data_IF_046939571401
#
_entry.id   IF_046939571401
#
_cell.length_a   1.000
_cell.length_b   1.000
_cell.length_c   1.000
_cell.angle_alpha   90.00
_cell.angle_beta   90.00
_cell.angle_gamma   90.00
#
_symmetry.space_group_name_H-M   'P 1'
#
loop_
_entity.id
_entity.type
_entity.pdbx_description
1 polymer ?
#
# COMPACT_ATOMS: atom_id res chain seq x y z
N UNK A 1 -16.10 -3.99 7.53
CA UNK A 1 -17.33 -4.23 7.27
C UNK A 1 -17.61 -2.91 7.32
N UNK A 2 -17.69 -2.38 5.99
CA UNK A 2 -18.35 -1.25 5.67
C UNK A 2 -19.86 -1.03 5.83
N UNK A 3 -21.16 -0.95 6.31
CA UNK A 3 -22.26 -1.06 6.36
C UNK A 3 -23.10 -1.23 4.77
N UNK A 4 -22.13 -1.02 4.21
CA UNK A 4 -22.54 -1.04 2.54
C UNK A 4 -22.10 -1.70 1.88
N UNK A 5 -22.79 -2.25 0.92
CA UNK A 5 -22.06 -2.98 -0.31
C UNK A 5 -22.13 -1.82 -1.53
N UNK A 6 -20.86 -1.50 -1.52
CA UNK A 6 -20.18 -0.30 -3.14
C UNK A 6 -20.78 -1.37 -4.59
N UNK A 7 -21.45 -0.49 -5.19
CA UNK A 7 -21.47 -0.10 -6.26
C UNK A 7 -21.09 0.54 -7.63
N UNK A 8 -20.74 0.30 -8.43
CA UNK A 8 -20.90 1.70 -9.89
C UNK A 8 -21.36 2.70 -8.99
N UNK A 9 -22.71 3.17 -9.34
CA UNK A 9 -23.28 4.53 -9.43
C UNK A 9 -22.57 4.83 -7.97
N UNK A 10 -22.18 4.19 -6.91
CA UNK A 10 -21.95 4.86 -5.78
C UNK A 10 -20.67 5.74 -6.22
N UNK A 11 -19.89 5.75 -7.19
CA UNK A 11 -18.67 6.50 -7.25
C UNK A 11 -19.45 7.37 -8.27
N UNK A 12 -19.07 8.76 -7.55
CA UNK A 12 -19.88 9.92 -8.44
C UNK A 12 -18.78 11.27 -8.71
N UNK A 13 -18.57 11.59 -9.87
CA UNK A 13 -17.11 12.71 -10.17
C UNK A 13 -16.78 13.71 -8.78
N UNK A 14 -15.67 13.64 -8.49
CA UNK A 14 -14.85 14.39 -7.55
C UNK A 14 -15.15 14.21 -6.32
N UNK A 15 -15.56 12.51 -5.83
CA UNK A 15 -16.03 11.86 -4.45
C UNK A 15 -14.28 11.80 -4.05
N UNK A 16 -14.22 11.83 -2.76
CA UNK A 16 -13.37 11.53 -2.05
C UNK A 16 -13.54 10.34 -0.40
N UNK A 17 -13.05 9.63 -0.50
CA UNK A 17 -12.97 8.82 0.59
C UNK A 17 -11.81 8.58 1.38
N UNK A 18 -11.72 8.64 2.59
CA UNK A 18 -10.79 8.25 3.90
C UNK A 18 -10.80 6.77 3.59
N UNK A 19 -9.26 6.29 3.27
CA UNK A 19 -9.00 5.28 3.57
C UNK A 19 -8.41 5.03 5.29
N UNK A 20 -8.41 6.18 5.60
CA UNK A 20 -7.58 5.66 7.27
C UNK A 20 -6.10 5.76 7.20
N UNK A 21 -5.26 5.59 8.27
CA UNK A 21 -4.02 5.31 8.37
C UNK A 21 -3.46 4.01 8.95
N UNK A 22 -2.41 3.72 8.31
CA UNK A 22 -1.64 2.61 8.74
C UNK A 22 -0.19 2.55 8.99
N UNK A 23 0.11 2.45 10.51
CA UNK A 23 1.16 2.13 11.03
C UNK A 23 1.41 1.59 9.97
N UNK A 24 3.35 1.70 10.03
CA UNK A 24 4.22 0.98 9.41
C UNK A 24 5.60 0.38 10.13
N UNK A 25 6.00 -0.63 10.51
CA UNK A 25 7.21 -0.77 11.57
C UNK A 25 8.10 -1.44 10.61
N UNK A 26 9.25 -1.32 11.22
CA UNK A 26 10.70 -1.80 10.77
C UNK A 26 10.63 -3.04 10.13
N UNK A 27 9.73 -4.35 11.02
CA UNK A 27 9.84 -5.62 10.63
C UNK A 27 8.87 -5.85 9.73
N UNK A 28 8.10 -5.12 9.32
CA UNK A 28 6.91 -5.39 8.09
C UNK A 28 7.49 -4.97 7.66
N UNK A 29 8.96 -3.84 7.21
CA UNK A 29 9.59 -3.40 6.15
C UNK A 29 10.04 -4.37 5.77
N UNK A 30 11.13 -4.75 6.29
CA UNK A 30 11.70 -6.48 6.22
C UNK A 30 11.29 -7.62 5.90
N UNK A 31 10.03 -7.73 6.49
CA UNK A 31 9.54 -9.08 6.03
C UNK A 31 9.82 -8.62 5.31
N UNK A 32 8.36 -8.03 4.23
CA UNK A 32 8.20 -7.77 2.99
C UNK A 32 9.33 -7.67 1.57
N UNK A 33 10.27 -6.79 2.44
CA UNK A 33 11.62 -6.17 1.40
C UNK A 33 12.28 -7.77 1.31
N UNK A 34 12.24 -8.88 2.50
CA UNK A 34 13.13 -10.06 2.25
C UNK A 34 12.63 -11.21 1.18
N UNK A 35 11.58 -10.91 0.84
CA UNK A 35 10.66 -11.88 0.29
C UNK A 35 10.27 -11.45 -1.41
N UNK A 36 10.22 -9.74 -1.83
CA UNK A 36 9.80 -9.18 -2.58
C UNK A 36 10.80 -8.45 -3.65
N UNK A 37 11.70 -7.40 -2.68
CA UNK A 37 12.10 -6.45 -2.65
C UNK A 37 13.76 -6.56 -1.95
N UNK A 38 14.55 -7.22 -2.33
CA UNK A 38 15.59 -7.13 -1.02
C UNK A 38 16.35 -6.54 -1.53
N UNK A 39 16.74 -5.31 -2.18
CA UNK A 39 17.69 -4.59 -1.91
C UNK A 39 18.05 -4.22 -0.38
N UNK A 40 19.59 -4.17 -0.31
CA UNK A 40 19.85 -4.11 0.66
C UNK A 40 19.67 -2.56 1.86
N UNK A 41 18.95 -1.24 1.29
CA UNK A 41 18.31 -0.23 1.96
C UNK A 41 16.77 -0.29 2.83
N UNK A 42 16.53 -1.46 2.37
CA UNK A 42 14.83 -2.15 2.94
C UNK A 42 15.17 -3.50 3.96
N UNK A 43 16.31 -3.97 4.10
CA UNK A 43 16.66 -4.59 4.74
C UNK A 43 17.78 -4.22 6.33
N UNK A 44 18.04 -3.38 6.34
CA UNK A 44 18.69 -3.18 7.71
C UNK A 44 18.84 -1.28 7.21
N UNK A 45 18.83 -0.99 8.58
CA UNK A 45 18.79 0.22 8.93
C UNK A 45 20.42 0.93 8.78
N UNK A 46 21.43 0.26 8.89
CA UNK A 46 22.47 0.53 8.55
C UNK A 46 23.16 0.80 7.11
N UNK A 47 22.68 0.12 6.31
CA UNK A 47 23.00 -0.28 5.22
C UNK A 47 21.80 1.15 4.18
N UNK A 48 20.73 1.48 5.04
CA UNK A 48 19.81 2.23 4.39
C UNK A 48 20.06 3.70 5.06
N UNK A 49 21.12 3.91 6.05
CA UNK A 49 21.81 5.08 6.33
C UNK A 49 23.17 5.58 5.16
N UNK A 50 23.55 4.42 4.52
CA UNK A 50 24.66 4.76 3.55
C UNK A 50 24.39 4.55 1.90
N UNK A 51 22.74 4.66 2.09
CA UNK A 51 21.75 5.25 1.05
C UNK A 51 21.44 6.59 0.80
N UNK A 52 21.23 6.29 -0.18
CA UNK A 52 20.43 8.34 -0.88
C UNK A 52 19.19 8.58 0.42
N UNK A 53 18.43 7.55 0.75
CA UNK A 53 16.91 7.12 1.15
C UNK A 53 17.70 7.53 2.89
N UNK A 54 19.04 7.54 3.48
CA UNK A 54 19.29 8.04 4.97
C UNK A 54 19.13 7.50 5.96
N UNK A 55 18.47 6.33 5.92
CA UNK A 55 17.72 5.61 6.62
C UNK A 55 17.20 3.92 6.13
N UNK A 56 16.52 2.72 7.02
CA UNK A 56 15.62 1.66 6.43
C UNK A 56 14.46 2.71 6.23
N UNK A 57 14.02 1.72 4.58
CA UNK A 57 13.02 2.38 3.66
C UNK A 57 12.29 1.42 3.13
N UNK A 58 11.11 1.88 3.04
CA UNK A 58 10.22 0.85 2.76
C UNK A 58 9.93 0.62 1.42
N UNK A 59 9.84 -0.73 0.54
CA UNK A 59 10.35 -0.56 -0.86
C UNK A 59 9.19 0.18 -1.46
N UNK A 60 9.19 0.58 -2.60
CA UNK A 60 8.12 1.20 -3.05
C UNK A 60 7.00 0.03 -3.54
N UNK A 61 7.27 -1.27 -3.76
CA UNK A 61 6.36 -2.15 -4.33
C UNK A 61 5.21 -2.40 -2.56
N UNK A 62 6.09 -2.32 -0.97
CA UNK A 62 5.25 -2.80 -0.53
C UNK A 62 4.45 -1.91 -0.18
N UNK A 63 4.85 -0.12 -0.33
CA UNK A 63 3.68 1.06 -0.52
C UNK A 63 2.66 0.63 -1.14
N UNK A 64 2.86 0.29 -2.63
CA UNK A 64 1.36 -0.15 -3.28
C UNK A 64 0.59 -1.20 -2.97
N UNK A 65 1.08 -2.58 -2.07
CA UNK A 65 0.74 -3.43 -1.87
C UNK A 65 -0.04 -2.88 -0.52
N UNK A 66 0.60 -1.68 0.51
CA UNK A 66 -0.13 -1.39 1.91
C UNK A 66 -1.67 -0.88 1.29
N UNK A 67 -1.36 0.16 0.09
CA UNK A 67 -2.23 1.09 -0.72
C UNK A 67 -3.62 -0.19 -0.70
N UNK A 68 -3.37 -0.78 -1.60
CA UNK A 68 -4.39 -2.00 -2.28
C UNK A 68 -5.20 -2.57 -0.89
N UNK A 69 -4.19 -2.73 0.27
CA UNK A 69 -4.78 -3.44 0.95
C UNK A 69 -5.77 -2.69 1.84
N UNK A 70 -5.52 -0.90 1.80
CA UNK A 70 -6.39 0.02 2.47
C UNK A 70 -7.77 0.33 1.24
N UNK A 71 -7.58 -0.26 0.28
CA UNK A 71 -8.49 -0.30 -0.38
C UNK A 71 -9.50 -1.24 -0.15
N UNK A 72 -9.17 -2.58 -0.10
CA UNK A 72 -9.89 -3.33 0.26
C UNK A 72 -10.39 -3.26 1.35
N UNK A 73 -9.85 -2.68 2.60
CA UNK A 73 -10.43 -2.66 3.77
C UNK A 73 -11.79 -1.59 3.63
N UNK A 74 -11.76 -0.43 3.27
CA UNK A 74 -12.43 1.12 2.45
C UNK A 74 -13.65 0.35 1.82
N UNK A 75 -13.46 -0.08 0.66
CA UNK A 75 -14.46 -0.78 -0.10
C UNK A 75 -14.44 -1.64 -1.00
N UNK A 76 -13.68 -2.16 -1.23
CA UNK A 76 -12.91 -3.21 -2.24
C UNK A 76 -14.39 -4.82 -1.87
N UNK A 77 -13.88 -5.04 -0.25
CA UNK A 77 -14.31 -6.67 0.01
C UNK A 77 -15.47 -6.36 0.43
N UNK A 78 -16.25 -5.66 0.18
CA UNK A 78 -17.80 -4.71 0.57
C UNK A 78 -18.07 -4.18 -0.32
N UNK A 79 -17.84 -4.73 -2.10
CA UNK A 79 -18.02 -4.20 -3.35
C UNK A 79 -18.65 -5.32 -3.98
N UNK A 80 -19.50 -4.72 -5.39
CA UNK A 80 -19.87 -5.98 -6.06
C UNK A 80 -19.00 -5.71 -7.46
N UNK A 81 -17.19 -4.97 -7.28
CA UNK A 81 -16.33 -5.70 -8.16
C UNK A 81 -15.86 -6.78 -7.47
N UNK A 82 -15.26 -7.35 -8.64
CA UNK A 82 -14.37 -8.55 -8.54
C UNK A 82 -13.02 -8.33 -9.00
N UNK A 83 -12.35 -7.32 -9.72
CA UNK A 83 -11.47 -7.20 -9.72
C UNK A 83 -10.77 -5.78 -8.57
N UNK A 84 -9.09 -5.20 -8.73
CA UNK A 84 -8.96 -4.40 -8.26
C UNK A 84 -8.96 -3.50 -8.95
N UNK A 85 -8.83 -1.96 -8.57
CA UNK A 85 -9.00 -0.84 -9.62
C UNK A 85 -7.21 -0.57 -10.69
N UNK A 86 -6.05 -1.43 -9.91
CA UNK A 86 -5.53 -1.65 -10.30
C UNK A 86 -4.50 0.04 -9.96
N UNK A 87 -3.34 -0.53 -11.26
CA UNK A 87 -2.14 1.19 -10.88
C UNK A 87 -1.82 1.45 -12.48
N UNK A 88 -2.21 2.75 -12.59
CA UNK A 88 -1.94 3.10 -14.27
C UNK A 88 -0.53 3.90 -14.38
N UNK A 89 -0.04 4.41 -12.83
CA UNK A 89 1.31 4.55 -13.14
C UNK A 89 1.97 4.46 -11.75
N UNK A 90 3.22 4.57 -11.44
CA UNK A 90 4.19 4.18 -10.41
C UNK A 90 5.07 4.70 -10.74
N UNK A 91 5.77 5.68 -9.97
CA UNK A 91 7.46 5.95 -10.42
C UNK A 91 8.24 6.34 -9.07
N UNK A 92 9.70 6.11 -9.31
CA UNK A 92 10.34 6.11 -7.58
C UNK A 92 11.48 7.32 -8.56
#
# INVERSE_FOLDING_TARGET
MTGKTWAYEDFVEGSSLDLGSKTVSAAEIIEFASEFDAQPMHLAEEVGKASILGGLSASGWHTCAMFMRMLCDAFLLDSTSQGSPGIEHVKW
#
